data_IF_653830963519
#
_entry.id   IF_653830963519
#
_cell.length_a   1.000
_cell.length_b   1.000
_cell.length_c   1.000
_cell.angle_alpha   90.00
_cell.angle_beta   90.00
_cell.angle_gamma   90.00
#
_symmetry.space_group_name_H-M   'P 1'
#
loop_
_entity.id
_entity.type
_entity.pdbx_description
1 polymer ?
#
# COMPACT_ATOMS: atom_id res chain seq x y z
N UNK A 1 2.25 35.53 -71.97
CA UNK A 1 1.28 35.26 -71.08
C UNK A 1 2.22 33.99 -69.91
N UNK A 2 2.54 34.28 -68.84
CA UNK A 2 3.22 33.50 -67.45
C UNK A 2 1.97 33.59 -66.99
N UNK A 3 1.45 32.17 -66.23
CA UNK A 3 0.53 31.66 -65.96
C UNK A 3 1.09 31.66 -63.99
N UNK A 4 0.53 32.18 -63.33
CA UNK A 4 0.92 32.15 -61.58
C UNK A 4 0.13 31.26 -61.07
N UNK A 5 0.98 29.72 -60.59
CA UNK A 5 0.42 29.46 -59.97
C UNK A 5 0.03 29.40 -58.35
N UNK A 6 -0.99 29.52 -57.71
CA UNK A 6 -1.05 30.30 -56.06
C UNK A 6 -1.21 28.69 -55.80
N UNK A 7 -0.45 28.47 -54.76
CA UNK A 7 -0.35 27.34 -53.63
C UNK A 7 -1.05 28.00 -52.56
N UNK A 8 -1.93 27.53 -52.42
CA UNK A 8 -2.79 27.59 -50.84
C UNK A 8 -2.38 26.50 -49.97
N UNK A 9 -1.83 26.73 -49.00
CA UNK A 9 -1.27 25.96 -47.95
C UNK A 9 -2.43 25.91 -47.19
N UNK A 10 -3.35 24.60 -46.83
CA UNK A 10 -4.51 24.75 -45.89
C UNK A 10 -3.53 24.05 -44.86
N UNK A 11 -3.74 24.86 -43.62
CA UNK A 11 -3.01 24.65 -42.24
C UNK A 11 -4.45 24.51 -41.76
N UNK A 12 -4.23 22.64 -41.94
CA UNK A 12 -5.55 22.22 -40.82
C UNK A 12 -4.71 22.31 -39.10
N UNK A 13 -5.26 23.37 -38.58
CA UNK A 13 -5.81 23.33 -36.87
C UNK A 13 -6.41 22.22 -36.13
N UNK A 14 -5.44 21.08 -35.75
CA UNK A 14 -5.98 20.11 -35.05
C UNK A 14 -5.98 20.91 -33.66
N UNK A 15 -7.26 21.08 -33.41
CA UNK A 15 -8.18 21.51 -31.72
C UNK A 15 -7.67 19.88 -31.16
N UNK A 16 -7.24 20.06 -30.54
CA UNK A 16 -6.60 19.25 -29.08
C UNK A 16 -8.36 19.45 -28.59
N UNK A 17 -9.09 18.78 -27.98
CA UNK A 17 -10.26 18.86 -26.95
C UNK A 17 -9.58 17.85 -26.11
N UNK A 18 -9.02 18.63 -25.02
CA UNK A 18 -8.46 18.11 -24.35
C UNK A 18 -10.17 17.70 -23.03
N UNK A 19 -10.57 16.75 -23.18
CA UNK A 19 -11.80 15.97 -21.96
C UNK A 19 -11.79 16.18 -20.92
N UNK A 20 -11.81 17.75 -20.41
CA UNK A 20 -11.89 17.75 -18.99
C UNK A 20 -12.60 17.06 -17.60
N UNK A 21 -11.80 15.59 -16.80
CA UNK A 21 -12.72 14.78 -16.36
C UNK A 21 -13.10 15.72 -14.81
N UNK A 22 -14.31 15.60 -14.73
CA UNK A 22 -14.48 17.20 -13.81
C UNK A 22 -15.05 15.35 -12.40
N UNK A 23 -14.79 15.54 -11.20
CA UNK A 23 -15.37 14.92 -9.98
C UNK A 23 -15.98 15.35 -9.57
N UNK A 24 -17.33 14.51 -9.35
CA UNK A 24 -18.46 14.88 -7.91
C UNK A 24 -18.28 14.05 -6.87
N UNK A 25 -17.67 14.84 -5.24
CA UNK A 25 -17.62 14.05 -4.33
C UNK A 25 -18.78 13.71 -4.05
N UNK A 26 -18.89 12.35 -3.64
CA UNK A 26 -20.46 11.65 -2.94
C UNK A 26 -19.79 11.01 -1.71
N UNK A 27 -20.72 10.76 -0.52
CA UNK A 27 -20.69 10.40 0.89
C UNK A 27 -20.93 9.04 0.78
N UNK A 28 -19.92 8.55 1.13
CA UNK A 28 -19.91 6.64 1.26
C UNK A 28 -20.71 6.10 2.43
N UNK A 29 -20.92 7.05 3.48
CA UNK A 29 -21.50 6.63 4.81
C UNK A 29 -20.70 5.51 5.24
N UNK A 30 -19.31 5.67 5.69
CA UNK A 30 -18.47 4.72 6.30
C UNK A 30 -18.60 5.26 7.41
N UNK A 31 -18.44 3.97 8.52
CA UNK A 31 -19.05 4.31 10.18
C UNK A 31 -18.02 4.12 10.95
N UNK A 32 -17.05 3.91 10.41
CA UNK A 32 -15.45 3.39 11.37
C UNK A 32 -14.07 4.51 10.59
N UNK A 33 -13.21 4.52 11.23
CA UNK A 33 -12.60 5.68 11.06
C UNK A 33 -10.78 5.44 9.74
N UNK A 34 -11.16 4.20 10.09
CA UNK A 34 -9.55 3.70 9.39
C UNK A 34 -10.55 3.19 8.08
N UNK A 35 -9.81 2.99 6.92
CA UNK A 35 -10.58 3.18 5.70
C UNK A 35 -9.66 2.54 4.62
N UNK A 36 -10.07 1.74 3.54
CA UNK A 36 -9.70 1.43 2.54
C UNK A 36 -10.38 1.41 1.28
N UNK A 37 -9.34 1.04 0.47
CA UNK A 37 -10.00 0.66 -0.91
C UNK A 37 -9.75 -0.54 -1.61
N UNK A 38 -10.46 -1.64 -2.08
CA UNK A 38 -9.84 -3.34 -2.20
C UNK A 38 -11.09 -3.50 -3.05
N UNK A 39 -11.63 -4.89 -3.57
CA UNK A 39 -12.49 -5.69 -3.86
C UNK A 39 -12.22 -6.66 -3.07
N UNK A 40 -13.50 -6.46 -2.20
CA UNK A 40 -13.31 -7.14 -0.98
C UNK A 40 -14.12 -8.69 -1.28
N UNK A 41 -15.07 -9.08 -2.31
CA UNK A 41 -15.37 -10.35 -2.87
C UNK A 41 -15.16 -10.82 -4.00
N UNK A 42 -14.32 -10.30 -4.65
CA UNK A 42 -13.48 -10.54 -6.17
C UNK A 42 -14.36 -10.13 -7.62
N UNK A 43 -15.38 -9.46 -7.39
CA UNK A 43 -15.84 -9.15 -8.46
C UNK A 43 -15.06 -8.32 -9.38
N UNK A 44 -14.27 -8.12 -8.67
CA UNK A 44 -13.52 -6.64 -9.67
C UNK A 44 -13.72 -5.51 -9.85
N UNK A 45 -14.60 -4.84 -8.68
CA UNK A 45 -15.20 -3.53 -8.48
C UNK A 45 -14.91 -3.17 -7.00
N UNK A 46 -13.86 -2.40 -7.04
CA UNK A 46 -13.18 -1.52 -5.84
C UNK A 46 -14.56 -1.54 -4.64
N UNK A 47 -14.50 -1.59 -3.50
CA UNK A 47 -15.18 -1.49 -2.58
C UNK A 47 -14.67 -0.92 -1.26
N UNK A 48 -16.26 -0.06 -0.41
CA UNK A 48 -14.63 1.06 0.78
C UNK A 48 -14.99 -0.19 2.33
N UNK A 49 -14.12 -0.09 2.88
CA UNK A 49 -13.64 -0.84 3.47
C UNK A 49 -13.56 -0.20 4.91
N UNK A 50 -14.05 0.28 6.15
CA UNK A 50 -13.89 0.52 7.03
C UNK A 50 -13.98 0.02 8.28
N UNK A 51 -13.22 0.30 9.29
CA UNK A 51 -12.95 -1.16 10.36
C UNK A 51 -12.53 -0.45 11.72
N UNK A 52 -12.93 -0.78 12.46
CA UNK A 52 -13.07 -0.23 14.02
C UNK A 52 -11.94 -1.93 14.81
N UNK A 53 -12.08 -1.47 16.26
CA UNK A 53 -11.66 -3.08 17.29
C UNK A 53 -12.53 -4.05 17.19
N UNK A 54 -13.77 -4.04 16.36
CA UNK A 54 -14.26 -4.91 17.05
C UNK A 54 -15.81 -5.45 15.36
N UNK A 55 -15.13 -4.45 14.29
CA UNK A 55 -16.58 -4.92 13.57
C UNK A 55 -15.27 -4.25 11.74
N UNK A 56 -16.06 -4.87 10.95
CA UNK A 56 -15.50 -4.69 9.34
C UNK A 56 -16.72 -4.36 9.10
N UNK A 57 -16.83 -3.04 8.35
CA UNK A 57 -18.01 -2.61 7.34
C UNK A 57 -17.50 -2.58 5.77
N UNK A 58 -17.75 -3.13 5.08
CA UNK A 58 -17.90 -3.13 3.49
C UNK A 58 -18.83 -2.70 2.57
N UNK A 59 -18.99 -1.38 2.09
CA UNK A 59 -19.65 -1.21 0.80
C UNK A 59 -19.18 -1.42 -0.28
N UNK A 60 -19.93 -2.97 -0.59
CA UNK A 60 -19.92 -3.68 -1.69
C UNK A 60 -20.40 -2.63 -3.07
N UNK A 61 -19.34 -2.27 -3.81
CA UNK A 61 -20.06 -1.36 -5.51
C UNK A 61 -20.34 -2.71 -6.36
N UNK A 62 -21.67 -1.98 -6.85
CA UNK A 62 -22.22 -2.18 -7.58
C UNK A 62 -21.84 -1.94 -9.15
N UNK A 63 -22.23 -2.82 -10.02
CA UNK A 63 -22.34 -2.33 -11.91
C UNK A 63 -22.63 -0.69 -12.15
N UNK A 64 -24.22 -0.59 -11.19
CA UNK A 64 -24.45 0.72 -11.53
C UNK A 64 -24.03 1.99 -10.45
N UNK A 65 -22.40 1.61 -9.89
CA UNK A 65 -22.13 2.13 -8.81
C UNK A 65 -22.83 2.62 -7.55
N UNK A 66 -24.05 1.65 -7.56
CA UNK A 66 -24.49 1.76 -5.83
C UNK A 66 -23.80 1.13 -4.91
N UNK A 67 -24.23 1.01 -3.71
CA UNK A 67 -23.58 -0.07 -2.36
C UNK A 67 -24.21 -0.72 -2.05
N UNK A 68 -23.98 -1.97 -1.37
CA UNK A 68 -24.35 -2.42 -0.71
C UNK A 68 -23.85 -2.88 0.31
N UNK A 69 -24.06 -2.61 1.45
CA UNK A 69 -23.62 -2.04 3.01
C UNK A 69 -23.57 -3.62 3.80
N UNK A 70 -22.59 -4.19 4.33
CA UNK A 70 -22.61 -5.30 5.20
C UNK A 70 -21.49 -5.49 6.44
N UNK A 71 -22.24 -5.54 7.27
CA UNK A 71 -20.93 -5.49 8.51
C UNK A 71 -20.67 -6.60 9.39
N UNK A 72 -19.52 -7.34 9.73
CA UNK A 72 -18.91 -8.36 9.82
C UNK A 72 -18.33 -8.12 11.20
N UNK A 73 -19.14 -8.87 12.17
CA UNK A 73 -18.83 -8.75 13.53
C UNK A 73 -17.43 -9.49 13.74
N UNK A 74 -16.20 -9.11 14.22
CA UNK A 74 -14.64 -9.66 14.25
C UNK A 74 -14.35 -10.07 15.80
N UNK A 75 -13.57 -11.13 16.35
CA UNK A 75 -12.79 -10.61 17.24
C UNK A 75 -12.39 -9.45 17.75
N UNK A 76 -11.64 -9.10 18.83
CA UNK A 76 -11.64 -7.61 19.50
C UNK A 76 -9.80 -7.75 19.34
N UNK A 77 -9.50 -6.38 18.60
CA UNK A 77 -8.51 -6.63 17.91
C UNK A 77 -7.39 -6.38 19.07
N UNK A 78 -6.32 -6.81 19.20
CA UNK A 78 -5.41 -6.42 20.31
C UNK A 78 -4.41 -4.94 20.14
N UNK A 79 -4.78 -4.46 18.70
CA UNK A 79 -4.28 -2.97 18.34
C UNK A 79 -5.35 -2.37 17.51
N UNK A 80 -5.48 -1.26 18.54
CA UNK A 80 -6.20 -0.83 17.90
C UNK A 80 -6.16 -0.57 16.00
N UNK A 81 -7.02 -0.03 15.14
CA UNK A 81 -6.94 0.46 13.97
C UNK A 81 -6.96 1.74 13.74
N UNK A 82 -5.42 2.63 13.62
CA UNK A 82 -5.54 3.73 13.47
C UNK A 82 -4.97 4.61 12.61
N UNK A 83 -3.72 4.29 11.79
CA UNK A 83 -3.01 4.69 11.15
C UNK A 83 -2.52 3.98 9.95
N UNK A 84 -2.66 2.53 10.22
CA UNK A 84 -1.78 1.95 8.74
C UNK A 84 -3.43 0.63 8.65
N UNK A 85 -3.81 0.35 7.11
CA UNK A 85 -4.75 -0.52 6.52
C UNK A 85 -4.26 -1.11 5.71
N UNK A 86 -3.83 -2.23 5.35
CA UNK A 86 -3.39 -3.16 3.94
C UNK A 86 -4.94 -4.37 4.07
N UNK A 87 -4.81 -4.78 2.47
CA UNK A 87 -5.33 -5.72 2.45
C UNK A 87 -5.73 -7.26 1.60
N UNK A 88 -5.40 -8.09 1.51
CA UNK A 88 -5.37 -9.17 0.61
C UNK A 88 -5.71 -10.36 1.17
N UNK A 89 -5.71 -11.54 0.45
CA UNK A 89 -5.75 -12.76 0.90
C UNK A 89 -3.92 -13.28 0.67
N UNK A 90 -3.85 -13.24 2.36
CA UNK A 90 -2.59 -13.74 2.31
C UNK A 90 -1.84 -15.18 2.77
N UNK A 91 -3.19 -16.00 3.34
CA UNK A 91 -3.28 -17.50 3.60
C UNK A 91 -3.43 -18.02 2.23
N UNK A 92 -4.37 -17.52 1.26
CA UNK A 92 -4.07 -18.10 -0.53
C UNK A 92 -5.80 -18.88 0.21
N UNK A 93 -6.57 -18.49 1.49
CA UNK A 93 -7.95 -19.18 1.41
C UNK A 93 -9.26 -18.78 0.40
N UNK A 94 -8.98 -17.91 -0.32
CA UNK A 94 -9.93 -17.23 -1.67
C UNK A 94 -10.58 -15.88 -0.47
N UNK A 95 -10.15 -15.51 0.58
CA UNK A 95 -11.09 -14.46 0.98
C UNK A 95 -9.66 -13.32 1.64
N UNK A 96 -10.13 -12.40 1.85
CA UNK A 96 -9.43 -10.98 1.92
C UNK A 96 -9.33 -10.82 3.84
N UNK A 97 -7.95 -11.12 3.84
CA UNK A 97 -7.16 -10.66 5.16
C UNK A 97 -7.01 -9.23 5.53
N UNK A 98 -6.78 -8.75 6.55
CA UNK A 98 -6.57 -7.19 6.86
C UNK A 98 -5.38 -7.66 7.63
N UNK A 99 -4.70 -5.86 7.65
CA UNK A 99 -3.08 -5.94 8.54
C UNK A 99 -3.54 -4.57 8.85
N UNK A 100 -3.84 -4.35 10.07
CA UNK A 100 -3.91 -2.50 10.24
C UNK A 100 -3.53 -2.66 11.82
N UNK A 101 -3.12 -1.50 11.99
CA UNK A 101 -2.15 -0.72 13.47
C UNK A 101 -2.44 0.82 14.18
N UNK A 102 -1.56 1.01 14.83
CA UNK A 102 -1.27 2.09 15.46
C UNK A 102 0.28 2.32 16.07
N UNK A 103 -0.19 2.98 17.39
CA UNK A 103 0.58 3.60 17.91
C UNK A 103 1.44 2.43 19.17
N UNK A 104 0.63 1.25 19.25
CA UNK A 104 1.48 0.14 20.08
C UNK A 104 1.56 -1.39 19.35
N UNK A 105 1.23 -1.41 18.19
CA UNK A 105 1.57 -2.68 17.59
C UNK A 105 0.50 -2.77 16.24
N UNK A 106 0.51 -4.05 16.03
CA UNK A 106 -0.50 -4.42 14.64
C UNK A 106 -0.95 -5.94 14.94
N UNK A 107 -2.39 -5.64 14.02
CA UNK A 107 -3.50 -6.40 13.90
C UNK A 107 -3.96 -7.25 12.69
N UNK A 108 -3.52 -8.65 12.83
CA UNK A 108 -3.56 -9.38 11.82
C UNK A 108 -5.06 -9.88 11.90
N UNK A 109 -6.46 -9.88 11.04
CA UNK A 109 -7.52 -10.11 10.63
C UNK A 109 -7.62 -10.99 9.84
N UNK A 110 -7.87 -12.40 10.50
CA UNK A 110 -7.78 -13.52 9.54
C UNK A 110 -9.24 -13.96 8.88
N UNK A 111 -9.65 -13.79 7.60
CA UNK A 111 -10.87 -14.63 7.36
C UNK A 111 -11.03 -15.67 7.46
N UNK A 112 -12.12 -16.37 7.87
CA UNK A 112 -12.38 -17.86 7.55
C UNK A 112 -12.55 -18.52 5.94
N UNK A 113 -12.28 -19.47 6.10
CA UNK A 113 -12.24 -20.29 4.75
C UNK A 113 -13.89 -20.27 4.26
N UNK A 114 -15.01 -19.00 4.45
CA UNK A 114 -16.03 -18.56 3.75
C UNK A 114 -15.89 -17.30 3.73
N UNK A 115 -15.24 -16.49 4.18
CA UNK A 115 -15.32 -15.15 4.03
C UNK A 115 -16.38 -14.28 5.39
N UNK A 116 -17.12 -15.43 6.35
CA UNK A 116 -18.03 -14.82 6.94
C UNK A 116 -18.02 -14.57 8.68
N UNK A 117 -16.48 -14.67 9.03
CA UNK A 117 -16.00 -14.44 9.82
C UNK A 117 -14.56 -14.02 10.02
N UNK A 118 -14.04 -13.36 11.51
CA UNK A 118 -12.41 -12.70 10.99
C UNK A 118 -12.06 -13.15 12.22
N UNK A 119 -10.91 -13.53 12.51
CA UNK A 119 -10.05 -14.18 13.65
C UNK A 119 -8.94 -13.39 13.94
N UNK A 120 -8.62 -12.76 15.03
CA UNK A 120 -7.40 -11.86 15.18
C UNK A 120 -5.89 -12.90 15.41
N UNK A 121 -5.01 -12.30 14.60
CA UNK A 121 -4.13 -13.55 14.72
C UNK A 121 -2.53 -12.14 14.80
N UNK A 122 -2.01 -11.68 16.23
CA UNK A 122 -1.42 -11.01 16.36
C UNK A 122 -0.39 -11.31 17.04
N UNK A 123 1.26 -10.64 16.95
CA UNK A 123 2.05 -10.91 18.19
C UNK A 123 2.05 -9.72 19.02
N UNK A 124 3.17 -10.17 20.10
CA UNK A 124 3.35 -9.24 21.20
C UNK A 124 4.27 -8.03 21.13
N UNK A 125 4.49 -7.89 19.63
CA UNK A 125 5.98 -7.27 19.23
C UNK A 125 5.10 -5.96 19.30
N UNK A 126 5.97 -4.63 19.78
CA UNK A 126 5.65 -3.62 19.92
C UNK A 126 5.82 -2.72 18.56
N UNK A 127 4.79 -2.31 17.26
CA UNK A 127 5.28 -1.40 16.39
C UNK A 127 4.43 0.12 16.70
N UNK A 128 5.21 1.31 16.27
CA UNK A 128 4.47 2.47 16.17
C UNK A 128 4.34 2.20 14.52
N UNK A 129 3.01 1.64 14.22
CA UNK A 129 3.02 1.81 12.41
C UNK A 129 2.63 3.05 12.42
N UNK A 130 2.88 3.27 10.74
CA UNK A 130 2.82 4.21 9.92
C UNK A 130 1.57 3.50 8.49
N UNK A 131 2.56 3.03 7.99
CA UNK A 131 1.97 2.48 6.32
C UNK A 131 2.36 0.50 7.02
N UNK A 132 1.26 -0.06 6.34
CA UNK A 132 1.21 -1.33 6.23
C UNK A 132 1.14 -2.12 4.72
N UNK A 133 1.71 -2.92 4.38
CA UNK A 133 1.60 -3.31 2.87
C UNK A 133 1.61 -5.05 3.58
N UNK A 134 0.88 -5.58 2.16
CA UNK A 134 1.22 -6.78 1.91
C UNK A 134 2.09 -7.18 0.80
N UNK A 135 2.98 -8.03 -0.03
CA UNK A 135 3.86 -7.99 -0.52
C UNK A 135 4.79 -9.27 -0.63
N UNK A 136 5.43 -9.80 -1.60
CA UNK A 136 5.74 -10.51 -1.63
C UNK A 136 7.43 -10.47 -1.55
N UNK A 137 8.21 -10.27 -0.36
CA UNK A 137 9.22 -9.94 -0.16
C UNK A 137 10.54 -10.57 -0.79
N UNK A 138 10.36 -12.09 -0.30
CA UNK A 138 11.36 -12.88 -0.73
C UNK A 138 11.63 -13.88 -1.97
N UNK A 139 10.50 -13.06 -3.14
CA UNK A 139 10.01 -13.62 -4.09
C UNK A 139 9.73 -15.40 -4.22
N UNK A 140 8.88 -15.63 -3.05
CA UNK A 140 8.29 -17.75 -2.87
C UNK A 140 6.83 -17.56 -3.54
N UNK A 141 6.51 -16.29 -3.87
CA UNK A 141 5.17 -16.50 -4.54
C UNK A 141 4.33 -16.20 -3.12
N UNK A 142 4.34 -15.93 -1.92
CA UNK A 142 3.42 -15.62 -0.87
C UNK A 142 3.83 -14.15 -0.37
N UNK A 143 2.32 -14.53 -0.13
CA UNK A 143 2.27 -12.67 0.25
C UNK A 143 3.05 -12.10 1.91
N UNK A 144 3.98 -11.65 1.53
CA UNK A 144 4.77 -11.06 3.04
C UNK A 144 4.28 -10.06 3.50
N UNK A 145 4.12 -9.79 4.99
CA UNK A 145 3.57 -8.40 5.43
C UNK A 145 4.40 -7.24 5.65
N UNK A 146 4.55 -5.99 5.35
CA UNK A 146 5.65 -4.97 5.84
C UNK A 146 5.14 -4.11 6.79
N UNK A 147 5.74 -3.04 7.85
CA UNK A 147 4.92 -2.26 8.31
C UNK A 147 5.92 -0.78 8.78
N UNK A 148 6.07 0.27 8.25
CA UNK A 148 6.90 1.11 8.55
C UNK A 148 6.73 1.56 10.30
N UNK A 149 7.92 1.31 10.72
CA UNK A 149 7.04 1.83 12.33
C UNK A 149 8.37 3.44 12.41
N UNK A 150 7.37 4.19 12.93
CA UNK A 150 7.45 5.54 13.51
C UNK A 150 9.08 5.89 14.18
N UNK A 151 9.02 4.82 15.40
CA UNK A 151 10.65 5.45 16.48
C UNK A 151 11.71 4.31 16.60
N UNK A 152 11.34 2.98 15.87
CA UNK A 152 12.62 1.98 16.07
C UNK A 152 12.63 1.35 14.32
N UNK A 153 13.28 0.43 13.98
CA UNK A 153 13.85 -0.18 12.60
C UNK A 153 12.18 -0.29 12.33
N UNK A 154 11.90 -0.66 11.28
CA UNK A 154 10.81 -1.05 10.29
C UNK A 154 10.75 -2.59 10.92
N UNK A 155 9.74 -3.41 10.82
CA UNK A 155 9.72 -4.76 10.71
C UNK A 155 8.68 -5.36 9.83
N UNK A 156 9.30 -6.89 9.55
CA UNK A 156 8.46 -7.52 8.36
C UNK A 156 7.93 -8.84 9.33
N UNK A 157 6.85 -9.37 8.14
CA UNK A 157 6.74 -10.64 8.58
C UNK A 157 6.87 -11.71 6.96
N UNK A 158 7.04 -12.62 7.32
CA UNK A 158 7.48 -13.55 6.23
C UNK A 158 6.50 -15.17 6.75
N UNK A 159 5.65 -15.26 4.96
CA UNK A 159 4.69 -15.90 5.38
C UNK A 159 5.83 -17.25 4.79
N UNK A 160 5.49 -18.37 5.81
CA UNK A 160 5.77 -19.85 5.54
C UNK A 160 4.81 -20.58 4.31
N UNK A 161 4.48 -19.82 3.26
CA UNK A 161 3.15 -20.31 2.15
C UNK A 161 1.40 -21.34 3.22
N UNK A 162 1.59 -21.50 4.39
CA UNK A 162 0.71 -22.29 5.02
C UNK A 162 -0.06 -20.91 5.94
N UNK A 163 0.15 -19.43 5.77
CA UNK A 163 -0.31 -18.29 6.34
C UNK A 163 -0.20 -18.51 7.92
N UNK A 164 1.45 -19.04 8.32
CA UNK A 164 1.99 -18.50 9.43
C UNK A 164 2.91 -17.45 9.00
N UNK A 165 3.33 -16.84 9.89
CA UNK A 165 4.02 -14.96 9.60
C UNK A 165 5.11 -15.66 11.13
N UNK A 166 6.03 -15.61 10.47
CA UNK A 166 7.09 -15.50 11.26
C UNK A 166 8.06 -13.91 11.44
N UNK A 167 8.08 -13.31 12.38
CA UNK A 167 8.23 -11.55 12.59
C UNK A 167 9.69 -11.89 12.52
N UNK A 168 9.90 -10.65 11.62
CA UNK A 168 11.67 -9.52 11.86
C UNK A 168 11.60 -8.30 11.79
N UNK A 169 12.43 -7.14 12.92
CA UNK A 169 12.80 -6.27 13.04
C UNK A 169 14.09 -5.71 12.48
N UNK A 170 14.36 -4.99 11.60
CA UNK A 170 15.74 -4.56 11.42
C UNK A 170 15.66 -5.44 9.26
N UNK A 171 16.78 -5.00 9.16
CA UNK A 171 17.33 -5.30 7.13
C UNK A 171 16.46 -4.70 6.40
N UNK A 172 15.23 -4.08 6.19
CA UNK A 172 14.63 -3.15 5.47
C UNK A 172 14.05 -2.12 6.62
N UNK A 173 14.98 -0.86 5.85
CA UNK A 173 14.73 0.15 7.10
C UNK A 173 14.98 0.42 8.36
N UNK A 174 16.40 0.80 8.30
CA UNK A 174 17.24 -0.14 9.77
C UNK A 174 17.30 1.33 10.76
N UNK A 175 17.30 2.60 9.86
CA UNK A 175 17.47 3.72 10.71
C UNK A 175 17.01 3.29 12.28
N UNK A 176 17.76 3.40 13.80
CA UNK A 176 17.72 3.13 14.72
C UNK A 176 16.45 3.73 15.70
N UNK A 177 16.11 5.11 15.15
CA UNK A 177 14.87 5.94 15.77
C UNK A 177 13.65 6.17 14.63
N UNK A 178 13.58 5.01 13.76
CA UNK A 178 12.63 4.88 12.85
C UNK A 178 12.59 6.40 11.89
N UNK A 179 11.03 6.84 12.26
CA UNK A 179 11.07 7.94 10.68
C UNK A 179 10.10 7.34 9.70
N UNK A 180 10.25 6.22 9.74
CA UNK A 180 9.66 5.25 8.56
C UNK A 180 8.17 5.42 8.19
N UNK A 181 7.72 6.49 7.20
CA UNK A 181 6.38 6.63 7.17
C UNK A 181 5.36 6.30 5.91
N UNK A 182 6.06 6.01 5.20
CA UNK A 182 5.52 5.58 4.03
C UNK A 182 6.58 4.52 3.03
N UNK A 183 5.71 3.67 2.79
CA UNK A 183 6.45 2.12 1.95
C UNK A 183 5.97 1.95 0.41
N UNK A 184 6.78 2.05 -0.60
CA UNK A 184 6.23 1.66 -2.06
C UNK A 184 7.09 0.81 -2.48
N UNK A 185 6.21 -0.40 -3.08
CA UNK A 185 6.68 -1.35 -2.99
C UNK A 185 6.73 -1.60 -4.70
N UNK A 186 7.61 -1.80 -5.87
CA UNK A 186 8.05 -1.76 -7.33
C UNK A 186 8.79 -1.90 -7.89
N UNK A 187 8.99 -2.68 -9.03
CA UNK A 187 9.85 -3.20 -10.03
C UNK A 187 10.42 -1.35 -10.35
N UNK A 188 11.73 -1.27 -10.12
CA UNK A 188 12.26 -0.39 -10.09
C UNK A 188 13.30 -0.03 -11.78
N UNK A 189 13.86 -1.37 -11.37
CA UNK A 189 15.11 -1.13 -12.22
C UNK A 189 14.64 -2.34 -13.27
N UNK A 190 13.65 -2.88 -13.78
CA UNK A 190 13.00 -3.56 -15.16
C UNK A 190 13.04 -5.11 -14.50
N UNK A 191 13.72 -5.34 -13.63
CA UNK A 191 14.32 -7.16 -13.44
C UNK A 191 13.60 -7.93 -13.15
N UNK A 192 12.26 -7.54 -12.46
CA UNK A 192 10.98 -8.50 -12.31
C UNK A 192 11.02 -8.35 -10.56
N UNK A 193 11.92 -8.28 -9.64
CA UNK A 193 11.42 -8.18 -8.39
C UNK A 193 10.99 -7.16 -7.57
N UNK A 194 10.81 -6.97 -6.77
CA UNK A 194 10.37 -5.97 -6.05
C UNK A 194 11.06 -5.43 -5.06
N UNK A 195 11.43 -3.75 -5.73
CA UNK A 195 11.97 -2.86 -5.20
C UNK A 195 11.45 -2.42 -3.80
N UNK A 196 11.71 -1.81 -2.73
CA UNK A 196 11.16 -0.38 -2.19
C UNK A 196 12.04 0.65 -1.53
N UNK A 197 11.33 1.83 -1.83
CA UNK A 197 10.80 2.90 -1.63
C UNK A 197 10.70 3.19 -0.16
N UNK A 198 11.19 3.94 0.66
CA UNK A 198 11.06 4.65 2.41
C UNK A 198 10.85 5.73 1.98
N UNK A 199 9.88 6.81 2.48
CA UNK A 199 9.18 7.47 2.95
C UNK A 199 9.99 7.92 4.13
N UNK A 200 10.43 9.24 4.52
CA UNK A 200 10.98 9.58 6.15
C UNK A 200 10.48 10.73 6.55
N UNK A 201 10.47 10.41 7.66
CA UNK A 201 10.07 12.41 8.18
C UNK A 201 10.31 12.42 9.71
N UNK A 202 10.61 13.11 10.42
CA UNK A 202 10.87 13.61 11.36
C UNK A 202 12.35 13.49 12.04
N UNK A 203 12.44 13.97 13.49
CA UNK A 203 13.57 14.26 14.12
C UNK A 203 14.62 15.12 13.17
N UNK A 204 16.23 14.58 13.63
CA UNK A 204 17.24 14.74 12.85
C UNK A 204 17.20 14.74 11.52
N UNK A 205 18.54 15.52 10.45
CA UNK A 205 18.25 15.48 9.33
C UNK A 205 18.75 14.07 8.66
N UNK A 206 19.52 12.96 9.47
CA UNK A 206 19.51 11.28 8.83
C UNK A 206 18.43 10.57 8.98
N UNK A 207 17.60 10.64 10.07
CA UNK A 207 16.43 10.13 10.08
C UNK A 207 15.31 10.06 9.30
N UNK A 208 14.98 11.49 8.39
CA UNK A 208 14.49 11.95 7.24
C UNK A 208 14.82 11.59 6.17
N UNK A 209 16.51 11.01 6.21
CA UNK A 209 17.14 10.93 4.02
C UNK A 209 16.10 9.08 4.09
N UNK A 210 15.60 9.63 2.62
CA UNK A 210 14.92 8.72 2.26
C UNK A 210 15.65 7.30 1.74
N UNK A 211 14.88 6.35 1.57
CA UNK A 211 15.82 5.05 1.66
C UNK A 211 14.92 4.25 0.04
N UNK A 212 16.16 3.80 -0.63
CA UNK A 212 15.57 2.52 -1.65
C UNK A 212 16.60 1.54 -1.55
N UNK A 213 15.88 0.48 -1.16
CA UNK A 213 16.47 -1.02 -1.48
C UNK A 213 15.77 -1.72 -2.75
N UNK A 214 17.17 -2.13 -3.27
CA UNK A 214 17.06 -2.42 -4.62
C UNK A 214 16.79 -4.33 -4.29
N UNK A 215 16.51 -4.78 -4.56
CA UNK A 215 16.22 -6.38 -4.51
C UNK A 215 17.34 -7.22 -5.34
N UNK A 216 18.12 -7.85 -4.66
CA UNK A 216 19.21 -8.38 -5.51
C UNK A 216 18.94 -10.07 -5.93
N UNK A 217 17.36 -10.45 -6.13
CA UNK A 217 16.72 -11.07 -6.40
C UNK A 217 17.04 -12.93 -5.82
N UNK A 218 17.54 -12.33 -4.70
CA UNK A 218 18.12 -13.65 -3.92
C UNK A 218 17.39 -13.58 -2.19
N UNK A 219 16.42 -13.03 -2.39
CA UNK A 219 15.59 -12.58 -0.79
C UNK A 219 16.32 -11.52 -0.02
N UNK A 220 17.59 -11.24 -0.69
CA UNK A 220 18.58 -9.83 0.20
C UNK A 220 18.73 -8.51 -0.63
N UNK A 221 18.67 -7.25 -0.01
CA UNK A 221 18.30 -5.65 -0.50
C UNK A 221 19.63 -5.31 -0.37
N UNK A 222 19.40 -4.22 -1.14
CA UNK A 222 21.08 -3.30 -1.41
C UNK A 222 20.22 -1.96 -0.90
N UNK A 223 20.47 -1.32 0.10
CA UNK A 223 20.25 0.28 0.11
C UNK A 223 21.24 0.99 -0.80
N UNK A 224 20.47 2.52 -1.55
CA UNK A 224 21.14 2.67 -2.85
C UNK A 224 20.54 3.91 -2.59
N UNK A 225 19.61 4.37 -1.77
CA UNK A 225 19.38 5.91 -1.95
C UNK A 225 20.38 6.89 -2.07
N UNK A 226 21.54 6.57 -1.19
CA UNK A 226 22.83 7.83 -1.62
C UNK A 226 22.74 7.72 -3.30
N UNK A 227 23.40 6.67 -3.62
CA UNK A 227 23.24 6.18 -5.36
C UNK A 227 23.04 6.89 -5.99
N UNK A 228 21.40 6.82 -6.14
CA UNK A 228 20.34 7.29 -7.31
C UNK A 228 19.94 8.89 -6.60
N UNK A 229 20.56 9.57 -5.46
CA UNK A 229 19.68 10.21 -5.54
C UNK A 229 18.97 10.85 -4.84
N UNK A 230 18.03 10.21 -4.25
CA UNK A 230 16.65 10.03 -3.35
C UNK A 230 17.09 10.33 -2.34
N UNK A 231 17.86 10.19 -1.63
CA UNK A 231 18.39 11.04 0.15
C UNK A 231 18.01 12.29 0.16
N UNK A 232 17.16 12.81 0.51
CA UNK A 232 16.89 14.00 0.93
C UNK A 232 16.59 14.89 1.88
N UNK A 233 16.74 15.80 3.22
CA UNK A 233 16.85 15.92 4.50
C UNK A 233 14.96 16.78 4.77
N UNK A 234 14.10 16.23 3.61
CA UNK A 234 13.00 17.03 3.52
C UNK A 234 12.12 16.15 4.13
N UNK A 235 11.03 16.45 4.63
CA UNK A 235 10.02 15.44 5.39
C UNK A 235 9.09 15.18 4.53
N UNK A 236 9.37 13.72 3.92
CA UNK A 236 8.88 13.20 3.11
C UNK A 236 7.47 12.05 3.67
N UNK A 237 6.41 12.33 3.86
CA UNK A 237 5.62 11.42 4.03
C UNK A 237 5.11 10.35 3.34
N UNK A 238 5.04 10.39 1.76
CA UNK A 238 4.76 9.51 1.17
C UNK A 238 5.27 10.23 -0.31
N UNK A 239 5.04 8.63 -1.31
CA UNK A 239 5.61 9.03 -2.54
C UNK A 239 4.51 8.07 -3.29
N UNK A 240 4.81 8.30 -5.01
CA UNK A 240 3.50 8.11 -5.72
C UNK A 240 4.43 7.71 -7.19
N UNK A 241 4.73 6.28 -7.49
CA UNK A 241 5.76 6.14 -8.78
C UNK A 241 4.81 5.68 -9.86
N UNK A 242 5.48 5.93 -10.76
CA UNK A 242 5.00 5.73 -12.47
C UNK A 242 5.77 5.68 -13.62
N UNK A 243 6.13 5.16 -14.46
CA UNK A 243 6.56 5.33 -16.00
C UNK A 243 5.76 6.27 -16.33
N UNK A 244 6.61 7.89 -16.21
CA UNK A 244 6.84 9.33 -15.99
C UNK A 244 6.34 9.31 -18.39
N UNK A 245 6.78 8.88 -18.83
CA UNK A 245 7.58 9.24 -20.04
C UNK A 245 7.40 8.16 -21.26
N UNK A 246 6.88 7.03 -20.67
CA UNK A 246 6.37 5.64 -22.01
C UNK A 246 7.62 5.37 -22.38
#
# INVERSE_FOLDING_TARGET
MKKLFFFACLFAVAQYSAAQVTFTPQSAGTNYNDRGIVDMNGDGLDDILSVNNSNIQVLYQQEDGSFIESIVATEFAGNSPSWSLAAADYDRNGFTDLLYGGGNGVTFMRANDDGTAYTEVSGPEYVFSQRSNFVDINNDGHLDAYVCHDVEPSVFYINDGEGNLEYFQGGLGDYPSGGHYGSVWLDFDNDRDVDMFIAKCGGESERRDNEMHVNNGDGTFTESGASLNLEDDMQTWSSAWADYDN
#
